data_IF_449107150829
#
_entry.id   IF_449107150829
#
_cell.length_a   1.000
_cell.length_b   1.000
_cell.length_c   1.000
_cell.angle_alpha   90.00
_cell.angle_beta   90.00
_cell.angle_gamma   90.00
#
_symmetry.space_group_name_H-M   'P 1'
#
loop_
_entity.id
_entity.type
_entity.pdbx_description
1 polymer ?
#
# COMPACT_ATOMS: atom_id res chain seq x y z
N UNK A 1 14.61 11.89 -21.52
CA UNK A 1 15.57 10.97 -21.61
C UNK A 1 16.04 9.90 -20.56
N UNK A 2 16.08 10.30 -19.53
CA UNK A 2 15.75 8.84 -18.45
C UNK A 2 14.42 7.43 -18.19
N UNK A 3 13.59 8.29 -19.46
CA UNK A 3 12.59 7.00 -18.98
C UNK A 3 12.54 5.63 -20.02
N UNK A 4 13.60 6.22 -21.38
CA UNK A 4 13.52 5.29 -22.36
C UNK A 4 14.52 4.36 -21.60
N UNK A 5 15.78 4.56 -20.89
CA UNK A 5 16.82 3.98 -20.47
C UNK A 5 16.00 3.13 -19.24
N UNK A 6 15.80 3.41 -18.57
CA UNK A 6 14.88 2.65 -17.23
C UNK A 6 13.75 1.88 -18.14
N UNK A 7 13.20 2.05 -18.71
CA UNK A 7 12.24 1.37 -19.74
C UNK A 7 10.78 1.42 -18.75
N UNK A 8 10.88 3.08 -18.23
CA UNK A 8 9.57 3.84 -17.82
C UNK A 8 8.53 4.17 -18.80
N UNK A 9 7.30 3.35 -18.59
CA UNK A 9 6.03 4.13 -19.74
C UNK A 9 5.98 5.57 -19.50
N UNK A 10 5.57 6.22 -17.69
CA UNK A 10 5.61 7.16 -17.58
C UNK A 10 6.38 7.95 -16.60
N UNK A 11 6.23 9.19 -16.40
CA UNK A 11 6.77 9.94 -15.41
C UNK A 11 6.52 9.51 -13.94
N UNK A 12 8.04 8.45 -13.24
CA UNK A 12 8.12 7.87 -11.56
C UNK A 12 7.58 9.20 -10.97
N UNK A 13 6.93 8.58 -9.65
CA UNK A 13 6.93 9.59 -8.78
C UNK A 13 5.57 10.99 -8.51
N UNK A 14 4.81 10.66 -10.01
CA UNK A 14 3.27 11.66 -9.76
C UNK A 14 2.40 11.72 -8.15
N UNK A 15 2.92 12.56 -7.83
CA UNK A 15 1.75 12.86 -7.00
C UNK A 15 0.47 13.23 -6.37
N UNK A 16 -0.24 12.52 -6.46
CA UNK A 16 -0.07 11.24 -5.38
C UNK A 16 -0.19 10.00 -6.18
N UNK A 17 0.45 8.86 -5.65
CA UNK A 17 0.56 7.77 -6.10
C UNK A 17 -0.47 7.18 -6.23
N UNK A 18 -1.29 6.79 -7.59
CA UNK A 18 -2.90 5.97 -7.62
C UNK A 18 -3.05 4.76 -6.57
N UNK A 19 -3.40 4.79 -5.77
CA UNK A 19 -3.59 3.18 -4.74
C UNK A 19 -3.47 1.82 -5.26
N UNK A 20 -4.16 2.20 -6.59
CA UNK A 20 -3.98 0.67 -7.82
C UNK A 20 -2.69 0.73 -8.42
N UNK A 21 -1.84 1.41 -8.30
CA UNK A 21 -0.13 0.97 -8.22
C UNK A 21 0.36 0.47 -7.32
N UNK A 22 -0.13 0.07 -5.98
CA UNK A 22 0.53 -0.30 -5.11
C UNK A 22 0.88 -1.93 -5.21
N UNK A 23 2.50 -1.86 -4.76
CA UNK A 23 2.45 -3.45 -5.26
C UNK A 23 1.50 -4.55 -4.35
N UNK A 24 0.88 -5.27 -4.75
CA UNK A 24 -0.14 -6.52 -4.06
C UNK A 24 0.76 -7.21 -3.09
N UNK A 25 1.67 -7.36 -2.32
CA UNK A 25 1.90 -8.11 -1.58
C UNK A 25 1.20 -9.29 -0.97
N UNK A 26 1.20 -10.53 -0.30
CA UNK A 26 0.72 -11.22 0.32
C UNK A 26 0.61 -10.91 1.76
N UNK A 27 1.60 -10.31 2.35
CA UNK A 27 1.75 -9.68 3.58
C UNK A 27 -0.23 -8.20 3.38
N UNK A 28 0.04 -7.53 2.64
CA UNK A 28 -0.47 -6.20 2.27
C UNK A 28 -2.55 -7.26 2.26
N UNK A 29 -2.42 -7.89 1.12
CA UNK A 29 -3.92 -8.63 0.73
C UNK A 29 -4.40 -8.96 2.74
N UNK A 30 -3.40 -9.83 3.09
CA UNK A 30 -3.62 -10.31 4.53
C UNK A 30 -4.29 -9.22 5.52
N UNK A 31 -3.17 -8.17 5.29
CA UNK A 31 -3.65 -7.15 6.27
C UNK A 31 -4.65 -5.98 5.72
N UNK A 32 -5.60 -5.77 5.28
CA UNK A 32 -6.56 -5.44 4.26
C UNK A 32 -7.74 -6.22 4.75
N UNK A 33 -7.62 -7.84 4.39
CA UNK A 33 -9.20 -8.86 4.66
C UNK A 33 -9.38 -8.50 6.55
N UNK A 34 -7.68 -8.31 7.18
CA UNK A 34 -8.13 -8.29 8.51
C UNK A 34 -8.64 -7.08 9.20
N UNK A 35 -7.91 -5.79 8.23
CA UNK A 35 -8.60 -4.56 8.81
C UNK A 35 -10.18 -4.49 8.50
N UNK A 36 -10.47 -4.87 7.01
CA UNK A 36 -11.91 -5.51 6.65
C UNK A 36 -13.18 -5.61 8.15
N UNK A 37 -12.28 -6.80 8.55
CA UNK A 37 -12.98 -7.39 9.14
C UNK A 37 -12.71 -7.09 11.09
N UNK A 38 -11.62 -5.78 11.25
CA UNK A 38 -11.95 -5.44 12.53
C UNK A 38 -12.73 -3.89 12.46
N UNK A 39 -13.06 -3.70 10.72
CA UNK A 39 -14.36 -2.68 10.77
C UNK A 39 -15.82 -2.78 10.78
N UNK A 40 -16.11 -4.14 10.28
CA UNK A 40 -17.06 -4.76 11.07
C UNK A 40 -17.39 -5.18 12.34
N UNK A 41 -16.40 -5.44 13.02
CA UNK A 41 -16.71 -6.01 14.14
C UNK A 41 -16.65 -4.16 15.21
N UNK A 42 -16.33 -3.18 14.40
CA UNK A 42 -16.02 -1.81 15.42
C UNK A 42 -15.10 -1.41 16.76
N UNK A 43 -13.58 -2.90 16.05
CA UNK A 43 -13.07 -3.10 17.19
C UNK A 43 -12.05 -1.60 16.99
N UNK A 44 -10.39 -2.77 17.86
CA UNK A 44 -9.39 -1.60 18.17
C UNK A 44 -8.09 -2.34 17.72
N UNK A 45 -6.95 -2.68 16.52
CA UNK A 45 -6.37 -3.21 15.88
C UNK A 45 -4.98 -2.79 15.81
N UNK A 46 -4.35 -2.92 16.68
CA UNK A 46 -2.60 -2.79 16.16
C UNK A 46 -1.84 -3.60 15.07
N UNK A 47 -1.36 -2.75 13.94
CA UNK A 47 -0.41 -2.72 13.20
C UNK A 47 0.57 -2.73 13.42
N UNK A 48 1.47 -4.18 13.45
CA UNK A 48 3.25 -3.30 13.38
C UNK A 48 4.27 -4.04 12.44
N UNK A 49 4.85 -4.10 12.28
CA UNK A 49 6.11 -3.88 11.32
C UNK A 49 7.34 -2.74 11.16
N UNK A 50 8.40 -3.21 10.68
CA UNK A 50 9.55 -2.24 10.21
C UNK A 50 9.92 -0.99 9.97
N UNK A 51 10.60 0.15 10.00
CA UNK A 51 9.93 1.18 9.33
C UNK A 51 10.36 0.59 7.60
N UNK A 52 9.05 1.87 7.22
CA UNK A 52 9.16 1.76 5.33
C UNK A 52 8.17 0.40 5.28
N UNK A 53 7.49 -0.56 6.03
CA UNK A 53 7.29 -1.73 5.61
C UNK A 53 5.40 -1.27 5.35
N UNK A 54 5.19 -0.32 4.83
CA UNK A 54 3.68 0.37 4.39
C UNK A 54 2.65 0.13 5.67
N UNK A 55 2.74 0.05 6.82
CA UNK A 55 1.92 0.52 7.66
C UNK A 55 0.59 1.59 7.57
N UNK A 56 1.07 2.57 7.33
CA UNK A 56 0.71 3.56 7.33
C UNK A 56 -0.21 3.82 5.98
N UNK A 57 0.24 3.10 4.84
CA UNK A 57 -0.25 3.06 3.23
C UNK A 57 -1.47 2.55 3.31
N UNK A 58 -1.61 0.70 4.05
CA UNK A 58 -2.38 0.06 4.26
C UNK A 58 -3.36 0.20 4.94
N UNK A 59 -3.50 1.37 6.39
CA UNK A 59 -4.79 1.47 6.82
C UNK A 59 -5.69 2.71 6.24
N UNK A 60 -4.67 2.95 5.45
CA UNK A 60 -5.70 4.81 4.59
C UNK A 60 -6.51 4.03 3.21
N UNK A 61 -5.74 2.85 2.78
CA UNK A 61 -6.32 2.85 1.49
C UNK A 61 -6.81 0.58 1.84
#
# INVERSE_FOLDING_TARGET
MYLRHFALTRLPFETPANTDELFESNARREAEARLHHLIELKGIGLITGEVGSGKTTVCRH
#
